data_IF_585222924010
#
_entry.id   IF_585222924010
#
_cell.length_a   1.000
_cell.length_b   1.000
_cell.length_c   1.000
_cell.angle_alpha   90.00
_cell.angle_beta   90.00
_cell.angle_gamma   90.00
#
_symmetry.space_group_name_H-M   'P 1'
#
loop_
_entity.id
_entity.type
_entity.pdbx_description
1 polymer ?
#
# COMPACT_ATOMS: atom_id res chain seq x y z
N UNK A 1 -11.75 8.88 11.82
CA UNK A 1 -10.74 9.63 11.77
C UNK A 1 -10.79 10.76 10.54
N UNK A 2 -10.35 12.03 10.68
CA UNK A 2 -10.60 12.75 10.23
C UNK A 2 -9.24 12.92 9.12
N UNK A 3 -8.98 12.71 8.05
CA UNK A 3 -7.77 12.85 6.97
C UNK A 3 -7.97 14.41 6.16
N UNK A 4 -6.71 14.20 5.61
CA UNK A 4 -6.96 15.15 3.87
C UNK A 4 -7.09 14.26 2.77
N UNK A 5 -7.18 14.78 1.96
CA UNK A 5 -6.65 14.80 0.50
C UNK A 5 -5.83 15.42 -0.28
N UNK A 6 -5.42 15.29 -1.26
CA UNK A 6 -3.99 15.89 -1.65
C UNK A 6 -4.72 17.46 -2.17
N UNK A 7 -5.70 17.84 -2.06
CA UNK A 7 -6.42 19.09 -2.63
C UNK A 7 -6.36 19.57 -1.35
N UNK A 8 -5.95 19.37 0.06
CA UNK A 8 -6.11 19.61 1.24
C UNK A 8 -7.76 19.78 1.83
N UNK A 9 -8.70 18.46 0.86
CA UNK A 9 -9.89 18.83 1.79
C UNK A 9 -9.59 17.60 2.96
N UNK A 10 -10.84 18.28 3.92
CA UNK A 10 -10.46 17.30 5.15
C UNK A 10 -12.05 16.46 4.52
N UNK A 11 -12.00 15.20 5.30
CA UNK A 11 -12.98 13.87 5.16
C UNK A 11 -12.62 13.04 6.46
N UNK A 12 -13.72 12.28 6.51
CA UNK A 12 -13.74 11.25 7.75
C UNK A 12 -13.49 9.66 6.94
N UNK A 13 -12.23 9.41 7.38
CA UNK A 13 -11.82 8.16 7.04
C UNK A 13 -12.60 6.98 7.07
N UNK A 14 -13.64 6.37 6.67
CA UNK A 14 -13.95 5.20 6.84
C UNK A 14 -12.88 3.72 6.76
N UNK A 15 -12.64 3.13 8.11
CA UNK A 15 -11.30 2.46 7.92
C UNK A 15 -11.98 0.50 7.27
N UNK A 16 -12.32 0.88 6.01
CA UNK A 16 -12.46 -0.90 5.20
C UNK A 16 -11.58 -1.26 4.90
N UNK A 17 -11.79 -2.11 4.37
CA UNK A 17 -11.02 -2.91 3.48
C UNK A 17 -11.34 -4.70 4.42
N UNK A 18 -10.29 -5.70 3.72
CA UNK A 18 -10.32 -6.70 3.94
C UNK A 18 -9.51 -7.05 5.39
N UNK A 19 -9.78 -7.83 6.22
CA UNK A 19 -8.63 -8.26 6.94
C UNK A 19 -7.32 -9.37 6.42
N UNK A 20 -6.04 -8.83 6.58
CA UNK A 20 -5.04 -9.72 6.56
C UNK A 20 -4.89 -11.17 6.52
N UNK A 21 -5.96 -11.97 6.70
CA UNK A 21 -6.25 -13.41 6.89
C UNK A 21 -7.54 -14.45 6.67
N UNK A 22 -7.74 -13.60 5.25
CA UNK A 22 -8.91 -13.68 4.58
C UNK A 22 -8.95 -15.20 3.93
N UNK A 23 -9.49 -14.87 2.91
CA UNK A 23 -9.63 -15.65 1.69
C UNK A 23 -8.23 -15.15 0.29
N UNK A 24 -7.39 -16.05 0.09
CA UNK A 24 -6.88 -15.65 -0.91
C UNK A 24 -6.72 -15.64 -2.15
N UNK A 25 -6.97 -14.54 -3.14
CA UNK A 25 -7.62 -14.17 -4.01
C UNK A 25 -7.12 -13.65 -5.08
N UNK A 26 -6.49 -14.23 -6.38
CA UNK A 26 -5.83 -12.79 -7.26
C UNK A 26 -4.64 -12.14 -6.41
N UNK A 27 -3.91 -12.84 -6.00
CA UNK A 27 -2.99 -11.71 -5.44
C UNK A 27 -1.46 -12.27 -5.66
N UNK A 28 -0.61 -11.58 -5.73
CA UNK A 28 0.69 -12.21 -6.51
C UNK A 28 1.47 -12.61 -5.59
N UNK A 29 2.61 -13.67 -5.93
CA UNK A 29 3.72 -14.11 -5.03
C UNK A 29 3.78 -13.37 -3.68
N UNK A 30 4.59 -11.93 -3.68
CA UNK A 30 5.13 -10.80 -3.16
C UNK A 30 3.95 -10.29 -2.11
N UNK A 31 2.86 -10.31 -2.60
CA UNK A 31 1.69 -9.89 -1.42
C UNK A 31 1.78 -10.56 -0.65
N UNK A 32 1.73 -11.92 -1.25
CA UNK A 32 1.29 -13.18 0.23
C UNK A 32 2.47 -13.05 1.19
N UNK A 33 3.79 -13.65 0.33
CA UNK A 33 5.05 -13.26 1.37
C UNK A 33 4.82 -12.33 2.67
N UNK A 34 4.43 -10.62 1.80
CA UNK A 34 4.26 -9.70 2.63
C UNK A 34 3.65 -10.01 3.45
N UNK A 35 2.06 -10.52 3.21
CA UNK A 35 1.16 -10.88 4.22
C UNK A 35 1.82 -11.73 5.24
N UNK A 36 2.37 -12.71 5.41
CA UNK A 36 2.56 -13.46 6.22
C UNK A 36 4.23 -12.87 7.44
N UNK A 37 4.84 -12.37 6.23
CA UNK A 37 5.60 -11.34 7.44
C UNK A 37 5.26 -10.35 8.30
N UNK A 38 4.24 -10.06 7.67
CA UNK A 38 3.10 -8.66 8.48
C UNK A 38 3.09 -9.40 9.65
N UNK A 39 2.34 -10.51 9.58
CA UNK A 39 1.49 -11.05 10.22
C UNK A 39 2.04 -11.55 11.12
N UNK A 40 3.24 -12.06 11.26
CA UNK A 40 4.24 -12.71 11.44
C UNK A 40 5.00 -11.83 13.19
N UNK A 41 5.68 -10.23 11.97
CA UNK A 41 5.90 -9.11 12.91
C UNK A 41 4.77 -8.76 13.87
N UNK A 42 3.69 -8.76 13.77
CA UNK A 42 2.85 -8.03 14.14
C UNK A 42 1.58 -8.63 14.87
N UNK A 43 1.53 -10.37 15.50
CA UNK A 43 0.31 -10.61 15.39
C UNK A 43 -0.98 -10.56 16.34
N UNK A 44 -1.07 -9.53 17.01
CA UNK A 44 -1.83 -9.30 17.65
C UNK A 44 -2.22 -7.97 17.33
N UNK A 45 -2.25 -7.46 16.41
CA UNK A 45 -2.36 -6.00 15.68
C UNK A 45 -3.46 -6.21 14.35
N UNK A 46 -4.23 -5.97 13.87
CA UNK A 46 -5.30 -5.47 12.82
C UNK A 46 -4.29 -5.33 11.99
N UNK A 47 -4.63 -5.79 10.86
CA UNK A 47 -3.85 -5.44 9.52
C UNK A 47 -5.13 -5.11 8.64
N UNK A 48 -5.43 -4.47 7.79
CA UNK A 48 -6.13 -4.21 6.90
C UNK A 48 -5.65 -4.63 5.26
N UNK A 49 -6.21 -5.11 4.41
CA UNK A 49 -5.50 -5.10 2.94
C UNK A 49 -6.64 -4.36 2.48
N UNK A 50 -5.97 -3.82 0.93
CA UNK A 50 -6.69 -3.13 -0.13
C UNK A 50 -7.60 -2.14 0.65
N UNK A 51 -6.81 -1.04 1.48
CA UNK A 51 -8.22 0.11 1.79
C UNK A 51 -8.01 1.13 0.73
N UNK A 52 -9.09 1.44 0.56
CA UNK A 52 -9.66 2.55 0.04
C UNK A 52 -9.12 3.61 0.92
N UNK A 53 -8.89 4.69 -0.22
CA UNK A 53 -7.51 6.39 0.32
C UNK A 53 -8.70 6.89 -0.94
N UNK A 54 -9.23 8.01 -0.37
CA UNK A 54 -9.69 8.84 -1.85
C UNK A 54 -8.52 9.78 -1.42
N UNK A 55 -7.68 10.13 -2.38
CA UNK A 55 -6.82 11.16 -2.68
C UNK A 55 -7.31 12.06 -3.72
N UNK A 56 -8.13 12.17 -3.77
CA UNK A 56 -9.17 13.51 -4.19
C UNK A 56 -10.92 13.44 -4.77
N UNK A 57 -11.55 13.90 -4.45
CA UNK A 57 -12.64 14.06 -5.00
C UNK A 57 -13.07 13.06 -6.33
N UNK A 58 -13.99 11.89 -6.00
CA UNK A 58 -14.04 10.86 -6.80
C UNK A 58 -12.92 10.42 -7.23
N UNK A 59 -11.68 10.39 -6.58
CA UNK A 59 -10.73 9.33 -7.18
C UNK A 59 -9.94 8.55 -6.09
N UNK A 60 -10.36 7.90 -5.97
CA UNK A 60 -9.95 6.29 -5.02
C UNK A 60 -8.78 5.36 -5.33
N UNK A 61 -7.81 5.33 -4.19
CA UNK A 61 -6.67 4.08 -4.82
C UNK A 61 -7.03 3.32 -3.07
N UNK A 62 -6.24 2.39 -3.38
CA UNK A 62 -5.80 1.27 -2.30
C UNK A 62 -4.91 0.86 -1.64
N UNK A 63 -4.48 1.00 -0.37
CA UNK A 63 -3.34 0.76 0.09
C UNK A 63 -3.02 -0.92 0.43
N UNK A 64 -2.04 -1.31 0.06
CA UNK A 64 -1.91 -2.98 0.08
C UNK A 64 -2.03 -3.45 1.50
N UNK A 65 -1.52 -2.77 2.72
CA UNK A 65 -1.48 -3.04 3.52
C UNK A 65 -1.63 -1.99 4.41
N UNK A 66 -2.64 -1.98 5.36
CA UNK A 66 -2.43 -0.69 6.76
C UNK A 66 -2.53 -1.50 8.09
N UNK A 67 -1.91 -0.59 9.34
CA UNK A 67 -1.63 -1.22 10.53
C UNK A 67 -2.24 0.09 11.22
N UNK A 68 -3.54 0.18 11.64
CA UNK A 68 -4.17 1.40 11.68
C UNK A 68 -3.96 1.81 13.75
N UNK A 69 -2.97 0.81 14.04
CA UNK A 69 -2.26 1.21 15.23
C UNK A 69 -1.05 1.73 15.38
N UNK A 70 -0.39 1.27 14.52
CA UNK A 70 0.80 1.88 14.19
C UNK A 70 1.02 2.66 12.80
N UNK A 71 0.10 3.43 12.39
CA UNK A 71 -0.14 4.23 11.28
C UNK A 71 1.07 3.60 10.44
N UNK A 72 0.91 2.74 10.19
CA UNK A 72 1.69 2.53 8.84
C UNK A 72 1.27 1.38 7.90
N UNK A 73 1.63 1.56 6.64
CA UNK A 73 1.37 1.51 5.25
C UNK A 73 2.31 0.74 5.05
N UNK A 74 2.22 -0.33 4.08
CA UNK A 74 3.32 -1.47 3.90
C UNK A 74 2.51 -1.31 2.56
N UNK A 75 3.56 -1.20 1.01
CA UNK A 75 3.07 -1.31 -0.12
C UNK A 75 3.97 -2.27 -0.79
N UNK A 76 3.61 -3.30 -1.59
CA UNK A 76 4.45 -4.63 -2.35
C UNK A 76 4.54 -3.49 -3.75
N UNK A 77 5.97 -3.43 -3.93
CA UNK A 77 6.19 -3.03 -4.96
C UNK A 77 6.98 -4.51 -5.85
N UNK A 78 6.35 -5.09 -7.01
CA UNK A 78 6.74 -5.47 -8.29
C UNK A 78 7.65 -4.58 -9.03
N UNK A 79 8.21 -5.65 -10.21
CA UNK A 79 9.07 -5.09 -11.03
C UNK A 79 8.12 -4.45 -12.23
N UNK A 80 6.97 -4.30 -11.95
CA UNK A 80 6.16 -2.79 -13.05
C UNK A 80 6.06 -2.00 -12.00
N UNK A 81 6.68 -1.71 -11.15
CA UNK A 81 6.46 -0.27 -10.32
C UNK A 81 7.60 0.56 -10.49
N UNK A 82 8.53 0.01 -11.39
CA UNK A 82 9.74 0.05 -11.31
C UNK A 82 10.62 0.60 -12.79
N UNK A 83 9.55 -0.44 -13.68
CA UNK A 83 10.25 -0.63 -14.74
C UNK A 83 8.74 -1.24 -16.15
N UNK A 84 9.29 -0.22 -17.19
CA UNK A 84 7.61 -0.93 -18.05
C UNK A 84 8.15 -2.24 -18.53
N UNK A 85 7.07 -2.55 -18.03
CA UNK A 85 6.52 -3.93 -18.30
C UNK A 85 5.43 -4.16 -19.36
N UNK A 86 5.45 -4.36 -20.73
CA UNK A 86 4.64 -4.58 -21.67
C UNK A 86 3.00 -5.47 -21.38
N UNK A 87 3.46 -6.41 -20.45
CA UNK A 87 2.25 -7.41 -20.08
C UNK A 87 1.32 -6.45 -18.92
N UNK A 88 2.17 -5.80 -17.71
CA UNK A 88 0.79 -5.43 -17.17
C UNK A 88 0.59 -3.39 -17.37
N UNK A 89 1.78 -3.17 -18.21
CA UNK A 89 0.98 -1.46 -18.55
C UNK A 89 0.58 -1.48 -20.09
N UNK A 90 0.84 -2.38 -20.77
CA UNK A 90 0.75 -1.83 -22.44
C UNK A 90 1.08 -0.92 -23.37
N UNK A 91 1.22 0.32 -22.62
CA UNK A 91 1.89 1.82 -23.11
C UNK A 91 2.63 1.83 -21.51
N UNK A 92 3.75 3.38 -22.35
CA UNK A 92 4.29 3.75 -21.61
C UNK A 92 3.86 4.77 -20.85
N UNK A 93 2.35 5.64 -21.44
CA UNK A 93 2.03 5.98 -20.58
C UNK A 93 1.38 5.70 -19.40
N UNK A 94 0.68 4.50 -19.83
CA UNK A 94 0.13 3.73 -18.57
C UNK A 94 1.18 3.52 -17.49
N UNK A 95 2.61 3.05 -18.10
CA UNK A 95 3.21 3.21 -16.54
C UNK A 95 3.61 4.14 -15.97
N UNK A 96 4.20 5.35 -16.82
CA UNK A 96 3.67 6.71 -15.64
C UNK A 96 2.54 7.14 -15.27
N UNK A 97 1.23 6.69 -15.66
CA UNK A 97 0.06 6.69 -14.99
C UNK A 97 0.30 5.95 -13.53
N UNK A 98 1.17 4.53 -13.77
CA UNK A 98 0.90 3.82 -12.50
C UNK A 98 2.10 4.49 -11.19
N UNK A 99 2.98 5.08 -11.88
CA UNK A 99 4.41 5.59 -11.14
C UNK A 99 3.98 7.05 -10.53
N UNK A 100 3.33 7.72 -11.05
CA UNK A 100 2.05 8.33 -10.87
C UNK A 100 1.24 8.34 -8.94
N UNK A 101 0.62 7.13 -9.19
CA UNK A 101 -0.14 7.14 -8.43
C UNK A 101 0.24 5.84 -7.05
N UNK A 102 1.35 5.41 -7.58
CA UNK A 102 2.67 5.30 -6.63
C UNK A 102 3.09 6.54 -5.70
N UNK A 103 3.43 7.77 -6.17
CA UNK A 103 4.05 8.80 -5.58
C UNK A 103 2.45 9.33 -4.93
N UNK A 104 1.40 9.54 -5.44
CA UNK A 104 0.13 10.05 -4.67
C UNK A 104 -0.40 9.18 -3.44
N UNK A 105 0.07 8.07 -3.58
CA UNK A 105 -0.40 7.23 -2.67
C UNK A 105 0.76 7.96 -1.15
N UNK A 106 1.73 7.72 -1.96
CA UNK A 106 3.24 8.18 -0.62
C UNK A 106 3.24 9.52 0.09
N UNK A 107 2.63 10.31 -0.88
CA UNK A 107 2.22 11.53 -0.67
C UNK A 107 0.81 11.98 0.33
N UNK A 108 0.38 11.21 0.04
CA UNK A 108 -1.11 10.71 0.50
C UNK A 108 -0.69 10.61 2.25
N UNK A 109 0.12 9.69 2.18
CA UNK A 109 0.27 8.76 4.12
C UNK A 109 1.19 9.83 4.41
N UNK A 110 1.77 10.89 3.85
CA UNK A 110 3.20 11.81 4.22
C UNK A 110 2.06 12.94 4.94
N UNK A 111 1.08 13.33 4.12
CA UNK A 111 0.66 14.77 4.75
C UNK A 111 -0.84 14.28 5.70
N UNK A 112 -0.98 12.90 6.15
CA UNK A 112 -1.85 12.20 7.08
C UNK A 112 -0.93 11.45 8.50
N UNK A 113 0.33 12.15 8.08
CA UNK A 113 1.18 11.07 9.58
C UNK A 113 1.02 9.93 9.44
N UNK A 114 0.98 8.95 8.56
CA UNK A 114 1.00 8.05 8.28
C UNK A 114 2.84 7.34 7.21
N UNK A 115 3.18 6.52 8.26
CA UNK A 115 4.55 6.01 7.30
C UNK A 115 4.35 5.46 6.33
N UNK A 116 5.15 5.19 5.36
CA UNK A 116 4.41 4.70 3.85
C UNK A 116 5.80 3.69 3.82
N UNK A 117 5.70 2.49 3.76
CA UNK A 117 6.88 1.31 3.80
C UNK A 117 6.83 0.34 2.28
N UNK A 118 8.11 0.80 1.02
CA UNK A 118 7.44 -0.17 0.29
C UNK A 118 8.55 -1.14 0.22
N UNK A 119 8.05 -2.41 -0.14
CA UNK A 119 8.78 -3.46 0.10
C UNK A 119 8.60 -3.67 -1.38
N UNK A 120 10.14 -3.48 -2.34
CA UNK A 120 10.38 -3.62 -3.50
C UNK A 120 10.77 -5.30 -3.83
N UNK A 121 10.44 -5.75 -5.00
CA UNK A 121 10.22 -7.15 -5.53
C UNK A 121 12.06 -7.64 -5.51
N UNK A 122 12.90 -6.57 -5.43
CA UNK A 122 14.26 -7.22 -5.70
C UNK A 122 15.12 -6.93 -4.55
N UNK A 123 14.35 -6.59 -3.27
CA UNK A 123 15.16 -6.70 -1.83
C UNK A 123 14.18 -7.44 -0.62
N UNK A 124 13.56 -8.43 -1.33
CA UNK A 124 12.99 -9.04 -0.36
C UNK A 124 13.74 -9.92 0.74
N UNK A 125 14.74 -9.98 0.54
CA UNK A 125 15.71 -10.54 1.79
C UNK A 125 16.43 -9.35 2.50
N UNK A 126 15.35 -8.13 2.46
CA UNK A 126 15.69 -6.97 3.07
C UNK A 126 14.47 -6.48 4.06
N UNK A 127 13.15 -7.31 3.97
CA UNK A 127 11.61 -6.84 3.92
C UNK A 127 11.62 -7.18 5.97
N UNK A 128 12.33 -8.15 5.94
CA UNK A 128 12.22 -9.12 7.19
C UNK A 128 12.46 -7.67 8.40
N UNK A 129 13.98 -7.01 7.76
CA UNK A 129 14.05 -5.83 8.61
C UNK A 129 13.27 -4.45 8.71
N UNK A 130 12.96 -3.99 7.49
CA UNK A 130 12.14 -3.00 7.01
C UNK A 130 10.74 -3.25 7.82
N UNK A 131 9.98 -4.70 7.83
CA UNK A 131 9.07 -4.80 8.66
C UNK A 131 9.16 -4.46 10.12
N UNK A 132 10.48 -5.50 11.00
CA UNK A 132 9.99 -5.50 12.11
C UNK A 132 10.64 -4.45 12.77
N UNK A 133 11.68 -3.49 12.24
CA UNK A 133 12.04 -1.89 12.68
C UNK A 133 10.87 -0.78 12.27
N UNK A 134 9.91 -1.01 12.11
CA UNK A 134 8.80 -0.09 12.27
C UNK A 134 7.79 -0.74 13.53
#
# INVERSE_FOLDING_TARGET
>A
MLIKDLDGNKYNWLLTGNMAKGRIVNKSSYHLRARTMIASAFPTLQILEEVPIQVRKNETLFLDFYLPLKKICFEVHGEQHYKFVPFYHSTILNFLKAQKRDREKEEWCEINSIKYIPLAYDKENEWSNDIVNN
#
